data_IF_764120838434
#
_entry.id   IF_764120838434
#
_cell.length_a   1.000
_cell.length_b   1.000
_cell.length_c   1.000
_cell.angle_alpha   90.00
_cell.angle_beta   90.00
_cell.angle_gamma   90.00
#
_symmetry.space_group_name_H-M   'P 1'
#
loop_
_entity.id
_entity.type
_entity.pdbx_description
1 polymer ?
#
# COMPACT_ATOMS: atom_id res chain seq x y z
N UNK A 1 6.20 13.49 2.51
CA UNK A 1 4.55 12.98 2.84
C UNK A 1 4.86 12.11 3.94
N UNK A 2 3.71 12.39 4.88
CA UNK A 2 3.94 11.60 6.08
C UNK A 2 2.88 10.43 5.45
N UNK A 3 2.70 9.44 5.60
CA UNK A 3 1.89 8.10 5.53
C UNK A 3 1.11 8.10 6.53
N UNK A 4 -0.30 8.68 6.06
CA UNK A 4 -0.97 8.30 7.52
C UNK A 4 -1.34 6.70 7.81
N UNK A 5 -1.23 6.55 9.19
CA UNK A 5 -1.80 5.23 9.51
C UNK A 5 -3.23 5.38 10.06
N UNK A 6 -4.07 5.95 9.94
CA UNK A 6 -5.28 6.25 9.74
C UNK A 6 -5.65 5.32 8.67
N UNK A 7 -4.93 5.93 7.23
CA UNK A 7 -5.69 5.63 5.99
C UNK A 7 -5.08 3.93 5.53
N UNK A 8 -4.29 3.60 6.30
CA UNK A 8 -3.78 2.37 6.09
C UNK A 8 -4.91 1.11 6.66
N UNK A 9 -4.91 1.93 8.21
CA UNK A 9 -5.77 0.88 8.96
C UNK A 9 -7.11 1.17 8.78
N UNK A 10 -7.74 1.78 8.16
CA UNK A 10 -8.93 2.23 7.14
C UNK A 10 -9.21 0.89 6.05
N UNK A 11 -8.12 0.93 5.00
CA UNK A 11 -7.58 -0.28 3.88
C UNK A 11 -7.64 -1.10 4.58
N UNK A 12 -6.98 -1.54 5.65
CA UNK A 12 -7.03 -3.02 5.87
C UNK A 12 -8.20 -2.99 6.71
N UNK A 13 -8.90 -2.54 6.86
CA UNK A 13 -10.65 -2.68 7.62
C UNK A 13 -11.17 -3.21 6.46
N UNK A 14 -11.52 -2.57 5.16
CA UNK A 14 -11.93 -2.60 4.25
C UNK A 14 -12.00 -4.21 3.71
N UNK A 15 -10.42 -4.29 3.36
CA UNK A 15 -9.60 -5.04 2.45
C UNK A 15 -8.81 -5.62 3.46
N UNK A 16 -9.32 -7.01 3.78
CA UNK A 16 -8.87 -7.97 5.02
C UNK A 16 -7.24 -8.53 4.01
N UNK A 17 -6.37 -8.86 4.98
CA UNK A 17 -4.93 -9.76 4.09
C UNK A 17 -5.52 -10.71 3.40
N UNK A 18 -5.00 -11.09 2.09
CA UNK A 18 -5.49 -12.19 1.11
C UNK A 18 -4.91 -13.48 1.27
N UNK A 19 -3.87 -13.15 2.51
CA UNK A 19 -3.35 -14.32 3.01
C UNK A 19 -3.50 -14.85 4.09
N UNK A 20 -3.87 -14.23 4.94
CA UNK A 20 -4.57 -14.50 6.82
C UNK A 20 -5.68 -13.94 6.74
N UNK A 21 -6.54 -13.72 5.73
CA UNK A 21 -7.93 -12.67 6.18
C UNK A 21 -7.77 -11.53 7.22
N UNK A 22 -7.13 -11.49 7.65
CA UNK A 22 -6.82 -11.00 9.07
C UNK A 22 -7.19 -9.00 8.41
N UNK A 23 -7.82 -8.63 9.07
CA UNK A 23 -8.36 -6.92 8.92
C UNK A 23 -7.30 -5.85 9.50
N UNK A 24 -6.06 -6.26 10.20
CA UNK A 24 -5.16 -5.75 10.97
C UNK A 24 -4.04 -6.81 11.20
N UNK A 25 -2.67 -5.75 11.58
CA UNK A 25 -1.44 -5.99 11.68
C UNK A 25 -0.89 -6.92 10.39
N UNK A 26 -0.04 -7.53 10.33
CA UNK A 26 1.28 -7.86 9.55
C UNK A 26 0.56 -8.91 8.59
N UNK A 27 0.20 -8.56 7.04
CA UNK A 27 0.39 -9.54 6.10
C UNK A 27 1.67 -10.14 5.72
N UNK A 28 1.64 -11.56 5.89
CA UNK A 28 2.93 -12.24 5.24
C UNK A 28 3.16 -12.51 3.87
N UNK A 29 3.78 -11.77 3.05
CA UNK A 29 4.08 -12.23 1.73
C UNK A 29 3.34 -10.69 1.72
N UNK A 30 3.17 -9.73 1.44
CA UNK A 30 1.97 -8.62 1.51
C UNK A 30 1.93 -7.22 1.97
N UNK A 31 2.22 -6.14 1.62
CA UNK A 31 2.49 -5.05 2.36
C UNK A 31 1.00 -4.12 1.68
N UNK A 32 0.38 -3.13 2.63
CA UNK A 32 -0.12 -2.12 1.71
C UNK A 32 0.58 -1.22 1.36
N UNK A 33 0.45 -1.03 -0.07
CA UNK A 33 1.39 -0.06 -1.09
C UNK A 33 0.11 0.86 -1.61
N UNK A 34 0.93 2.34 -2.10
CA UNK A 34 -0.06 3.37 -3.01
C UNK A 34 -0.12 2.90 -4.25
N UNK A 35 -1.38 2.44 -4.85
CA UNK A 35 -1.24 2.44 -6.47
C UNK A 35 -0.75 3.22 -7.32
N UNK A 36 -1.25 4.44 -6.99
CA UNK A 36 -0.21 5.44 -7.75
C UNK A 36 0.67 6.31 -6.30
N UNK A 37 2.23 6.24 -6.61
CA UNK A 37 2.88 7.02 -5.90
C UNK A 37 2.73 8.27 -5.63
N UNK A 38 2.86 8.39 -4.12
CA UNK A 38 2.61 9.84 -3.90
C UNK A 38 3.54 10.93 -4.58
N UNK A 39 4.32 10.40 -4.94
CA UNK A 39 5.58 11.30 -5.65
C UNK A 39 5.30 11.81 -7.39
N UNK A 40 4.78 10.41 -7.96
CA UNK A 40 3.41 10.81 -8.77
C UNK A 40 2.14 11.62 -8.88
N UNK A 41 2.13 12.59 -7.66
CA UNK A 41 0.83 13.54 -7.19
C UNK A 41 -0.09 12.04 -6.42
N UNK A 42 -0.31 11.07 -5.90
CA UNK A 42 -0.71 9.86 -5.63
C UNK A 42 -1.62 10.77 -4.77
N UNK A 43 -2.85 10.31 -4.31
CA UNK A 43 -3.59 10.69 -2.91
C UNK A 43 -2.90 9.49 -1.99
N UNK A 44 -3.17 10.01 -0.67
CA UNK A 44 -2.78 9.20 0.33
C UNK A 44 -4.07 8.74 0.91
N UNK A 45 -4.79 8.41 0.50
CA UNK A 45 -6.20 7.56 0.57
C UNK A 45 -6.51 6.20 0.58
N UNK A 46 -7.47 5.28 1.13
CA UNK A 46 -7.55 4.08 1.33
C UNK A 46 -7.99 3.25 -0.19
N UNK A 47 -8.48 4.80 -0.81
CA UNK A 47 -9.37 4.31 -2.48
C UNK A 47 -7.90 4.47 -3.32
N UNK A 48 -6.65 4.65 -3.12
CA UNK A 48 -5.44 4.75 -3.64
C UNK A 48 -4.23 3.85 -3.11
N UNK A 49 -5.06 2.72 -2.29
CA UNK A 49 -4.33 2.09 -1.53
C UNK A 49 -4.33 0.69 -2.15
N UNK A 50 -3.49 -0.23 -2.26
CA UNK A 50 -3.58 -2.08 -2.70
C UNK A 50 -2.66 -2.89 -1.81
N UNK A 51 -3.23 -3.97 -1.51
CA UNK A 51 -2.55 -5.30 -1.24
C UNK A 51 -1.12 -5.47 -2.46
N UNK A 52 -0.54 -5.15 -2.09
CA UNK A 52 1.20 -5.43 -2.92
C UNK A 52 2.12 -6.54 -2.46
N UNK A 53 1.97 -7.37 -3.22
CA UNK A 53 3.15 -8.74 -2.97
C UNK A 53 4.44 -7.99 -2.29
N UNK A 54 5.24 -8.56 -1.14
CA UNK A 54 6.91 -7.96 -1.41
C UNK A 54 7.92 -7.73 -2.44
N UNK A 55 7.49 -8.86 -3.47
CA UNK A 55 8.32 -9.38 -4.36
C UNK A 55 7.59 -7.64 -5.26
N UNK A 56 6.46 -7.44 -5.81
CA UNK A 56 6.68 -6.56 -6.56
C UNK A 56 6.50 -4.97 -6.11
N UNK A 57 6.49 -5.21 -5.03
CA UNK A 57 6.65 -4.12 -3.99
C UNK A 57 8.33 -3.01 -4.26
N UNK A 58 9.42 -4.23 -3.90
CA UNK A 58 10.27 -4.03 -4.42
C UNK A 58 10.61 -3.58 -5.89
N UNK A 59 10.35 -4.05 -6.60
CA UNK A 59 10.25 -4.07 -8.57
C UNK A 59 9.35 -2.40 -8.69
N UNK A 60 8.15 -2.21 -7.57
CA UNK A 60 7.55 -0.53 -8.07
C UNK A 60 8.29 -0.19 -7.18
N UNK A 61 8.97 0.15 -6.39
CA UNK A 61 10.12 0.84 -5.44
C UNK A 61 11.43 1.21 -6.87
N UNK A 62 11.82 0.24 -7.44
CA UNK A 62 12.99 1.14 -8.40
C UNK A 62 12.16 1.72 -9.59
N UNK A 63 10.84 1.72 -9.87
CA UNK A 63 10.27 2.35 -10.89
C UNK A 63 9.78 3.53 -10.43
N UNK A 64 9.59 4.01 -8.97
CA UNK A 64 8.85 4.94 -8.66
C UNK A 64 9.90 6.69 -8.26
N UNK A 65 11.28 6.00 -8.10
CA UNK A 65 12.28 7.46 -9.16
C UNK A 65 12.03 8.14 -10.62
N UNK A 66 10.82 7.17 -11.11
CA UNK A 66 10.87 7.82 -13.01
C UNK A 66 9.60 9.36 -12.67
N UNK A 67 9.00 9.45 -11.66
CA UNK A 67 7.97 10.37 -11.52
C UNK A 67 8.60 11.32 -10.78
N UNK A 68 9.44 12.53 -11.26
CA UNK A 68 10.16 13.82 -10.66
C UNK A 68 9.41 14.91 -11.05
#
# INVERSE_FOLDING_TARGET
>A
MKRSSAAKHAFERQHPCPSTGKTSGRCPGYVVDHVRPLECGGADAPSNMQWQTIAEGKAKDKTEGLCR
#
